data_IF_800208399631
#
_entry.id   IF_800208399631
#
_cell.length_a   1.000
_cell.length_b   1.000
_cell.length_c   1.000
_cell.angle_alpha   90.00
_cell.angle_beta   90.00
_cell.angle_gamma   90.00
#
_symmetry.space_group_name_H-M   'P 1'
#
loop_
_entity.id
_entity.type
_entity.pdbx_description
1 polymer ?
#
# COMPACT_ATOMS: atom_id res chain seq x y z
N UNK A 1 0.42 15.02 -2.34
CA UNK A 1 1.85 14.05 -2.35
C UNK A 1 2.12 13.10 -3.37
N UNK A 2 3.21 12.38 -3.20
CA UNK A 2 3.76 11.21 -4.13
C UNK A 2 3.70 10.42 -3.66
N UNK A 3 3.44 8.98 -4.56
CA UNK A 3 4.19 7.60 -4.08
C UNK A 3 5.18 6.97 -4.93
N UNK A 4 6.32 6.21 -4.18
CA UNK A 4 6.85 5.45 -5.53
C UNK A 4 6.17 3.75 -5.74
N UNK A 5 6.11 3.96 -6.72
CA UNK A 5 5.59 2.17 -7.05
C UNK A 5 6.42 1.35 -7.43
N UNK A 6 6.18 0.34 -7.29
CA UNK A 6 7.46 -0.26 -7.62
C UNK A 6 6.29 -1.96 -8.35
N UNK A 7 6.80 -2.53 -8.98
CA UNK A 7 6.40 -3.70 -10.01
C UNK A 7 7.03 -4.56 -11.24
N UNK A 8 6.76 -5.42 -11.29
CA UNK A 8 7.32 -6.39 -12.08
C UNK A 8 6.57 -6.55 -14.09
N UNK A 9 7.13 -6.06 -14.79
CA UNK A 9 5.99 -6.28 -16.18
C UNK A 9 6.81 -7.36 -16.69
N UNK A 10 5.44 -7.85 -17.63
CA UNK A 10 5.11 -9.40 -18.29
C UNK A 10 6.95 -9.85 -19.02
N UNK A 11 7.95 -8.79 -19.13
CA UNK A 11 9.31 -9.15 -19.42
C UNK A 11 10.15 -9.40 -17.86
N UNK A 12 9.40 -9.48 -16.80
CA UNK A 12 9.95 -9.82 -15.55
C UNK A 12 11.09 -8.53 -15.28
N UNK A 13 11.08 -7.98 -15.62
CA UNK A 13 11.80 -6.38 -15.46
C UNK A 13 11.40 -5.66 -14.01
N UNK A 14 11.99 -5.26 -13.31
CA UNK A 14 11.29 -3.96 -11.81
C UNK A 14 11.35 -3.01 -12.85
N UNK A 15 10.16 -2.43 -12.07
CA UNK A 15 10.18 -0.53 -13.04
C UNK A 15 9.87 -0.16 -11.75
N UNK A 16 10.27 0.94 -11.44
CA UNK A 16 10.18 2.09 -10.50
C UNK A 16 9.04 3.28 -11.45
N UNK A 17 8.12 3.38 -11.15
CA UNK A 17 7.54 4.67 -10.98
C UNK A 17 6.89 5.45 -9.96
N UNK A 18 6.42 6.76 -10.20
CA UNK A 18 6.20 8.11 -9.46
C UNK A 18 4.71 8.57 -9.36
N UNK A 19 3.58 8.64 -8.45
CA UNK A 19 2.42 8.29 -8.98
C UNK A 19 1.87 9.67 -7.93
N UNK A 20 0.77 10.28 -8.24
CA UNK A 20 0.46 11.41 -7.50
C UNK A 20 -0.80 10.50 -6.15
N UNK A 21 -1.29 10.95 -5.20
CA UNK A 21 -2.29 10.46 -4.44
C UNK A 21 -3.40 10.67 -4.91
N UNK A 22 -3.73 11.07 -6.40
CA UNK A 22 -5.19 11.21 -6.42
C UNK A 22 -5.03 9.72 -7.54
N UNK A 23 -4.23 10.04 -8.37
CA UNK A 23 -3.95 8.95 -9.62
C UNK A 23 -3.62 7.29 -8.37
N UNK A 24 -3.33 7.18 -7.47
CA UNK A 24 -3.03 6.16 -6.68
C UNK A 24 -4.52 5.40 -6.02
N UNK A 25 -4.90 6.88 -5.52
CA UNK A 25 -6.47 6.41 -4.84
C UNK A 25 -7.65 5.64 -5.93
N UNK A 26 -7.27 6.86 -7.25
CA UNK A 26 -8.19 6.14 -8.70
C UNK A 26 -7.87 5.09 -9.15
N UNK A 27 -6.54 4.49 -8.56
CA UNK A 27 -6.38 3.18 -9.30
C UNK A 27 -6.96 2.24 -8.45
N UNK A 28 -6.74 2.38 -7.11
CA UNK A 28 -7.30 0.96 -6.19
C UNK A 28 -8.84 1.37 -6.50
N UNK A 29 -9.67 2.08 -6.60
CA UNK A 29 -10.97 2.45 -6.75
C UNK A 29 -11.22 1.54 -7.91
N UNK A 30 -10.29 1.36 -8.77
CA UNK A 30 -10.54 0.27 -10.39
C UNK A 30 -9.62 -0.91 -10.57
N UNK A 31 -8.86 -1.19 -9.37
CA UNK A 31 -8.20 -2.24 -9.60
C UNK A 31 -9.15 -3.72 -9.55
N UNK A 32 -9.73 -3.79 -10.22
CA UNK A 32 -11.29 -5.16 -10.26
C UNK A 32 -10.21 -5.79 -11.80
N UNK A 33 -9.65 -5.54 -12.27
CA UNK A 33 -9.65 -5.85 -13.97
C UNK A 33 -9.69 -7.21 -13.98
N UNK A 34 -9.38 -8.43 -12.71
CA UNK A 34 -8.90 -9.78 -13.17
C UNK A 34 -9.43 -10.16 -11.64
N UNK A 35 -10.08 -9.81 -11.00
CA UNK A 35 -10.78 -10.21 -9.72
C UNK A 35 -9.35 -10.86 -8.68
N UNK A 36 -8.24 -9.39 -8.72
CA UNK A 36 -7.01 -9.94 -8.15
C UNK A 36 -7.49 -10.12 -6.92
N UNK A 37 -7.98 -8.75 -6.02
CA UNK A 37 -8.63 -8.79 -4.68
C UNK A 37 -9.06 -10.13 -4.13
N UNK A 38 -10.47 -10.36 -4.86
CA UNK A 38 -11.05 -11.50 -4.63
C UNK A 38 -10.35 -12.72 -4.51
N UNK A 39 -9.60 -13.38 -5.45
CA UNK A 39 -8.98 -14.71 -5.67
C UNK A 39 -7.52 -14.47 -4.52
N UNK A 40 -7.04 -13.10 -4.23
CA UNK A 40 -6.59 -13.59 -2.85
C UNK A 40 -7.28 -13.76 -1.51
N UNK A 41 -8.05 -12.94 -1.14
CA UNK A 41 -9.40 -13.18 -0.31
C UNK A 41 -9.73 -14.82 -0.06
N UNK A 42 -9.86 -15.36 -1.45
CA UNK A 42 -10.14 -16.89 -1.18
C UNK A 42 -9.08 -17.53 -0.55
N UNK A 43 -7.33 -17.36 -0.88
CA UNK A 43 -6.33 -17.97 -0.79
C UNK A 43 -5.67 -17.54 0.36
N UNK A 44 -5.79 -16.31 0.86
CA UNK A 44 -5.16 -15.96 2.27
C UNK A 44 -5.13 -16.80 3.36
N UNK A 45 -6.64 -17.46 3.26
CA UNK A 45 -6.62 -18.08 4.75
C UNK A 45 -5.55 -19.69 4.91
N UNK A 46 -5.39 -19.89 3.82
CA UNK A 46 -5.07 -21.35 3.52
C UNK A 46 -3.32 -20.86 3.43
N UNK A 47 -2.88 -20.09 3.36
CA UNK A 47 -1.15 -19.65 4.09
C UNK A 47 -0.55 -19.80 4.89
N UNK A 48 0.38 -20.36 5.10
CA UNK A 48 1.07 -20.54 6.34
C UNK A 48 2.15 -19.56 6.71
N UNK A 49 2.55 -18.66 5.62
CA UNK A 49 3.54 -17.81 5.32
C UNK A 49 3.53 -16.55 5.66
N UNK A 50 2.21 -16.40 6.18
CA UNK A 50 1.13 -14.91 5.57
C UNK A 50 1.23 -14.57 4.37
N UNK A 51 0.83 -13.48 4.33
CA UNK A 51 0.96 -12.49 2.67
C UNK A 51 2.16 -12.93 1.66
N UNK A 52 3.20 -13.08 2.01
CA UNK A 52 4.17 -13.29 1.16
C UNK A 52 4.21 -14.65 0.58
N UNK A 53 3.34 -15.95 1.21
CA UNK A 53 3.29 -16.65 0.36
C UNK A 53 2.30 -16.91 -0.27
N UNK A 54 1.28 -15.64 -0.81
CA UNK A 54 0.18 -16.01 -2.00
C UNK A 54 1.67 -16.06 -3.25
N UNK A 55 0.91 -16.48 -4.50
CA UNK A 55 1.86 -17.07 -5.55
C UNK A 55 1.36 -15.85 -6.38
N UNK A 56 1.13 -14.94 -6.30
CA UNK A 56 0.70 -13.55 -7.39
C UNK A 56 1.62 -12.77 -6.49
N UNK A 57 2.10 -12.73 -5.30
CA UNK A 57 2.63 -11.19 -4.73
C UNK A 57 3.66 -10.57 -5.15
N UNK A 58 4.87 -11.65 -5.88
CA UNK A 58 5.66 -10.75 -6.84
C UNK A 58 5.20 -10.22 -8.06
N UNK A 59 3.61 -10.28 -8.38
CA UNK A 59 3.57 -9.17 -9.46
C UNK A 59 2.59 -8.09 -9.19
N UNK A 60 2.19 -7.87 -7.55
CA UNK A 60 1.49 -7.17 -7.61
C UNK A 60 2.46 -5.89 -7.69
N UNK A 61 2.03 -4.67 -7.09
CA UNK A 61 2.64 -3.37 -6.56
C UNK A 61 2.81 -2.78 -5.91
N UNK A 62 3.87 -2.97 -5.44
CA UNK A 62 4.39 -2.23 -3.93
C UNK A 62 4.80 -1.01 -4.10
N UNK A 63 3.77 -0.14 -2.58
CA UNK A 63 4.05 1.17 -2.81
C UNK A 63 5.15 1.43 -1.77
N UNK A 64 5.77 2.34 -1.87
CA UNK A 64 6.71 3.10 -0.92
C UNK A 64 6.54 4.30 -0.47
N UNK A 65 7.27 4.72 0.40
CA UNK A 65 7.53 5.79 0.59
C UNK A 65 8.13 6.78 -0.66
N UNK A 66 7.97 8.00 -1.15
CA UNK A 66 8.39 8.82 -1.93
C UNK A 66 9.81 9.63 -1.61
N UNK A 67 10.90 9.23 -1.60
CA UNK A 67 11.74 10.10 -1.69
C UNK A 67 11.91 10.58 -2.74
N UNK A 68 12.72 12.00 -2.65
CA UNK A 68 13.69 12.70 -3.83
C UNK A 68 14.52 12.93 -3.75
N UNK A 69 15.11 12.97 -4.54
CA UNK A 69 17.29 13.04 -4.41
C UNK A 69 17.36 14.43 -5.09
N UNK A 70 18.47 14.80 -4.75
CA UNK A 70 19.21 15.80 -5.11
C UNK A 70 20.97 15.78 -5.62
N UNK A 71 21.07 15.85 -6.83
CA UNK A 71 22.96 15.72 -6.70
C UNK A 71 23.71 16.33 -5.23
N UNK A 72 24.53 16.41 -5.06
CA UNK A 72 25.13 17.56 -4.27
C UNK A 72 26.63 18.02 -4.95
N UNK A 73 27.11 19.01 -4.24
CA UNK A 73 28.38 19.85 -5.21
C UNK A 73 29.61 18.44 -5.51
N UNK A 74 29.35 17.44 -4.48
CA UNK A 74 30.32 16.53 -4.73
C UNK A 74 30.04 15.47 -5.55
N UNK A 75 28.55 15.32 -6.17
CA UNK A 75 28.57 14.60 -7.31
C UNK A 75 27.76 12.98 -6.78
N UNK A 76 27.47 13.44 -5.26
CA UNK A 76 26.94 12.07 -4.57
C UNK A 76 25.17 12.85 -4.71
N UNK A 77 24.16 11.60 -4.13
CA UNK A 77 23.12 11.62 -3.38
C UNK A 77 22.54 12.36 -2.66
N UNK A 78 22.22 13.34 -1.96
CA UNK A 78 21.40 14.09 -0.94
C UNK A 78 19.91 13.73 -1.33
N UNK A 79 19.45 12.86 -0.17
CA UNK A 79 17.69 13.42 -0.21
C UNK A 79 17.09 14.30 0.52
N UNK A 80 16.60 14.93 -0.83
CA UNK A 80 15.93 16.62 -0.59
C UNK A 80 14.50 16.44 -0.10
N UNK A 81 13.50 15.70 -0.41
CA UNK A 81 12.48 15.21 0.72
C UNK A 81 12.19 13.78 0.80
N UNK A 82 11.41 13.38 1.83
CA UNK A 82 11.18 12.20 2.00
C UNK A 82 9.48 12.57 2.67
N UNK A 83 8.60 11.98 1.86
CA UNK A 83 6.88 11.88 1.93
C UNK A 83 6.29 10.89 3.54
N UNK A 84 7.41 10.15 3.73
CA UNK A 84 7.46 9.30 4.89
C UNK A 84 5.68 8.59 5.14
N UNK A 85 5.77 7.77 4.23
CA UNK A 85 4.47 7.18 4.69
C UNK A 85 4.69 5.93 5.81
N UNK A 86 3.69 6.01 6.52
CA UNK A 86 3.48 5.11 7.63
C UNK A 86 1.76 4.43 7.49
N UNK A 87 2.39 3.14 7.72
CA UNK A 87 1.11 2.26 7.87
C UNK A 87 1.04 1.87 9.25
N UNK A 88 -0.80 2.17 9.50
CA UNK A 88 -1.17 1.82 10.99
C UNK A 88 -2.04 0.60 10.26
N UNK A 89 -1.58 -0.40 11.31
CA UNK A 89 -2.87 -1.31 11.22
C UNK A 89 -3.47 -1.44 12.36
N UNK A 90 -4.90 -1.89 12.44
CA UNK A 90 -5.48 -2.15 13.60
C UNK A 90 -6.60 -3.36 12.92
N UNK A 91 -5.97 -4.57 14.25
CA UNK A 91 -6.48 -5.99 14.13
C UNK A 91 -7.75 -6.23 15.36
N UNK A 92 -8.32 -7.01 15.46
CA UNK A 92 -9.47 -7.73 16.35
C UNK A 92 -10.40 -6.41 16.58
N UNK A 93 -11.22 -5.91 15.33
CA UNK A 93 -11.98 -4.92 15.70
C UNK A 93 -13.63 -5.40 16.01
N UNK A 94 -13.86 -5.82 16.89
CA UNK A 94 -15.09 -7.13 16.75
C UNK A 94 -16.31 -6.49 17.32
N UNK A 95 -16.08 -4.84 18.21
CA UNK A 95 -17.49 -4.07 18.42
C UNK A 95 -17.99 -3.46 17.57
N UNK A 96 -19.15 -3.69 17.78
CA UNK A 96 -20.64 -3.09 16.63
C UNK A 96 -19.83 -0.92 16.23
N UNK A 97 -19.92 -1.17 14.85
CA UNK A 97 -19.28 0.17 14.60
C UNK A 97 -18.04 0.84 15.06
N UNK A 98 -16.98 -0.41 15.93
CA UNK A 98 -15.53 0.33 15.56
C UNK A 98 -14.62 0.30 14.72
N UNK A 99 -14.90 -0.14 13.53
CA UNK A 99 -14.24 0.57 12.33
C UNK A 99 -14.77 2.18 11.84
N UNK A 100 -15.48 2.74 11.88
CA UNK A 100 -16.12 3.51 12.01
C UNK A 100 -15.24 4.77 13.12
N UNK A 101 -15.35 4.05 14.30
CA UNK A 101 -14.74 5.01 15.46
C UNK A 101 -13.46 5.15 15.29
N UNK A 102 -12.74 4.05 14.38
CA UNK A 102 -10.75 3.82 13.98
C UNK A 102 -10.83 5.21 12.80
N UNK A 103 -11.79 4.56 12.01
CA UNK A 103 -11.76 5.75 10.72
C UNK A 103 -12.00 7.47 11.53
N UNK A 104 -12.50 7.63 12.39
CA UNK A 104 -12.71 8.91 12.72
C UNK A 104 -11.31 9.12 13.43
N UNK A 105 -10.71 8.66 14.87
CA UNK A 105 -9.89 8.97 15.49
C UNK A 105 -8.46 9.31 14.38
N UNK A 106 -8.30 8.73 13.36
CA UNK A 106 -7.65 8.18 12.04
C UNK A 106 -7.43 9.84 11.47
N UNK A 107 -8.39 10.00 11.06
CA UNK A 107 -8.58 10.85 10.54
C UNK A 107 -8.37 12.36 10.98
N UNK A 108 -8.51 12.30 12.39
CA UNK A 108 -7.69 13.39 13.43
C UNK A 108 -6.20 13.60 13.52
N UNK A 109 -5.48 12.72 12.99
CA UNK A 109 -3.84 12.33 13.32
C UNK A 109 -3.60 13.40 11.55
N UNK A 110 -2.47 14.30 11.98
CA UNK A 110 -1.89 14.99 11.10
C UNK A 110 -1.30 14.32 9.83
N UNK A 111 -0.97 13.54 10.10
CA UNK A 111 -0.51 13.00 9.34
C UNK A 111 -1.35 11.38 8.44
N UNK A 112 -2.89 11.57 8.32
CA UNK A 112 -2.99 10.22 8.14
C UNK A 112 -3.90 10.67 6.79
N UNK A 113 -4.00 10.52 5.62
CA UNK A 113 -4.24 10.68 4.44
C UNK A 113 -5.39 9.92 3.68
N UNK A 114 -5.54 8.72 4.38
CA UNK A 114 -6.63 7.94 3.99
C UNK A 114 -6.50 6.68 5.04
N UNK A 115 -7.54 6.35 5.10
CA UNK A 115 -7.96 4.85 5.38
C UNK A 115 -8.58 3.64 5.07
N UNK A 116 -8.12 2.22 5.11
CA UNK A 116 -8.55 1.22 4.00
C UNK A 116 -8.88 0.14 5.18
N UNK A 117 -10.14 -0.02 4.19
CA UNK A 117 -10.24 -1.87 4.85
C UNK A 117 -9.20 -2.64 4.30
N UNK A 118 -8.61 -3.93 4.98
CA UNK A 118 -7.57 -5.02 4.78
C UNK A 118 -8.23 -5.61 3.30
N UNK A 119 -7.48 -5.98 2.45
CA UNK A 119 -8.14 -6.46 1.80
C UNK A 119 -8.76 -8.25 1.87
N UNK A 120 -7.90 -8.74 3.15
CA UNK A 120 -8.38 -9.74 3.51
C UNK A 120 -9.93 -10.08 4.22
N UNK A 121 -10.10 -8.99 4.62
CA UNK A 121 -11.21 -8.78 5.66
C UNK A 121 -11.32 -9.48 6.90
N UNK A 122 -10.46 -9.65 7.22
CA UNK A 122 -10.09 -10.21 9.09
C UNK A 122 -8.76 -9.31 9.61
N UNK A 123 -8.03 -9.01 8.76
CA UNK A 123 -6.67 -8.39 9.35
C UNK A 123 -6.14 -8.82 9.96
N UNK A 124 -5.37 -10.32 9.68
CA UNK A 124 -4.73 -11.36 10.59
C UNK A 124 -3.70 -10.64 10.43
N UNK A 125 -3.03 -9.99 11.14
CA UNK A 125 -1.76 -9.67 11.41
C UNK A 125 -1.21 -9.14 12.91
#
# INVERSE_FOLDING_TARGET
>A
MKFTITHRNKKNQLLVSTKSLERFLGRIINDDARNTVENFREYVPYLMNGYDGYKDMPTWMHVHPAAEFQKSENGLLKMKKNNGVLLLTFVDINEDGGVDAIKQKVASLPSTLAAFVGADGISLH
#
